data_IF_586506327319
#
_entry.id   IF_586506327319
#
_cell.length_a   1.000
_cell.length_b   1.000
_cell.length_c   1.000
_cell.angle_alpha   90.00
_cell.angle_beta   90.00
_cell.angle_gamma   90.00
#
_symmetry.space_group_name_H-M   'P 1'
#
loop_
_entity.id
_entity.type
_entity.pdbx_description
1 polymer ?
#
# COMPACT_ATOMS: atom_id res chain seq x y z
N UNK A 1 -10.29 0.81 -22.77
CA UNK A 1 -10.64 -0.30 -22.63
C UNK A 1 -12.01 0.08 -22.64
N UNK A 2 -12.69 -0.97 -23.94
CA UNK A 2 -14.49 -1.02 -23.71
C UNK A 2 -14.58 -2.14 -22.94
N UNK A 3 -16.06 -1.55 -22.21
CA UNK A 3 -16.38 -2.72 -20.58
C UNK A 3 -16.16 -4.28 -21.37
N UNK A 4 -16.68 -4.78 -22.54
CA UNK A 4 -17.05 -5.89 -23.32
C UNK A 4 -15.77 -6.70 -23.15
N UNK A 5 -14.81 -5.48 -23.98
CA UNK A 5 -13.07 -6.45 -23.82
C UNK A 5 -12.66 -6.76 -22.46
N UNK A 6 -13.02 -5.58 -21.44
CA UNK A 6 -12.65 -6.36 -19.81
C UNK A 6 -13.23 -7.41 -19.69
N UNK A 7 -14.80 -7.75 -19.69
CA UNK A 7 -15.67 -8.89 -19.33
C UNK A 7 -14.45 -10.32 -19.88
N UNK A 8 -14.42 -9.76 -21.14
CA UNK A 8 -13.73 -11.16 -22.09
C UNK A 8 -12.55 -11.59 -21.56
N UNK A 9 -11.52 -10.40 -21.45
CA UNK A 9 -10.50 -10.76 -20.96
C UNK A 9 -10.47 -11.62 -19.36
N UNK A 10 -11.54 -10.73 -18.19
CA UNK A 10 -11.72 -11.79 -17.06
C UNK A 10 -11.91 -13.03 -17.46
N UNK A 11 -13.38 -13.02 -17.97
CA UNK A 11 -13.39 -14.79 -18.36
C UNK A 11 -12.40 -15.77 -19.05
N UNK A 12 -11.64 -14.86 -19.50
CA UNK A 12 -10.34 -16.05 -20.18
C UNK A 12 -9.37 -16.26 -19.64
N UNK A 13 -9.19 -15.61 -18.46
CA UNK A 13 -8.35 -15.73 -17.39
C UNK A 13 -8.78 -16.34 -16.53
N UNK A 14 -10.20 -16.64 -15.99
CA UNK A 14 -10.89 -17.25 -15.15
C UNK A 14 -11.48 -16.39 -13.98
N UNK A 15 -11.30 -15.32 -13.90
CA UNK A 15 -11.43 -14.35 -13.11
C UNK A 15 -12.77 -14.07 -13.01
N UNK A 16 -13.85 -14.21 -11.90
CA UNK A 16 -14.55 -13.73 -12.12
C UNK A 16 -15.00 -12.51 -11.31
N UNK A 17 -15.63 -11.20 -12.40
CA UNK A 17 -16.34 -10.13 -11.46
C UNK A 17 -16.93 -9.93 -10.79
N UNK A 18 -16.39 -8.93 -9.71
CA UNK A 18 -17.55 -8.64 -8.41
C UNK A 18 -17.49 -6.76 -8.70
N UNK A 19 -18.60 -6.50 -8.29
CA UNK A 19 -18.85 -5.26 -8.85
C UNK A 19 -19.44 -4.45 -7.74
N UNK A 20 -18.94 -3.32 -7.63
CA UNK A 20 -20.08 -2.50 -6.29
C UNK A 20 -21.11 -2.10 -6.64
N UNK A 21 -22.50 -1.73 -5.35
CA UNK A 21 -23.29 -1.86 -5.52
C UNK A 21 -23.79 -0.40 -6.29
N UNK A 22 -24.23 -0.36 -7.10
CA UNK A 22 -24.88 1.43 -7.88
C UNK A 22 -25.27 2.37 -6.61
N UNK A 23 -24.33 3.19 -6.70
CA UNK A 23 -24.77 4.61 -5.81
C UNK A 23 -23.93 3.95 -4.60
N UNK A 24 -23.37 3.03 -4.74
CA UNK A 24 -22.83 3.24 -2.58
C UNK A 24 -21.34 3.08 -2.99
N UNK A 25 -20.55 4.33 -2.59
CA UNK A 25 -19.41 4.74 -2.07
C UNK A 25 -18.59 3.50 -1.50
N UNK A 26 -19.08 3.58 -0.12
CA UNK A 26 -18.17 2.33 1.19
C UNK A 26 -18.45 0.90 0.42
N UNK A 27 -18.57 0.43 -0.83
CA UNK A 27 -18.23 -0.73 -0.78
C UNK A 27 -17.32 -1.27 -0.82
N UNK A 28 -16.04 -0.70 -1.30
CA UNK A 28 -15.10 -1.06 -1.36
C UNK A 28 -13.88 0.20 -0.36
N UNK A 29 -14.22 0.13 0.82
CA UNK A 29 -13.32 0.87 1.30
C UNK A 29 -11.39 0.80 1.13
N UNK A 30 -11.25 -0.53 1.67
CA UNK A 30 -9.94 -1.13 1.12
C UNK A 30 -8.79 -0.30 0.14
N UNK A 31 -9.74 -0.20 -1.32
CA UNK A 31 -9.17 0.31 -2.34
C UNK A 31 -9.35 2.14 -2.33
N UNK A 32 -10.37 2.67 -1.72
CA UNK A 32 -10.91 3.87 -1.31
C UNK A 32 -9.56 4.52 -0.47
N UNK A 33 -9.46 3.43 0.44
CA UNK A 33 -8.50 4.02 1.23
C UNK A 33 -7.08 4.35 0.99
N UNK A 34 -6.73 4.18 -0.09
CA UNK A 34 -5.65 4.44 -1.02
C UNK A 34 -5.41 5.95 -1.37
N UNK A 35 -6.58 6.66 -1.57
CA UNK A 35 -6.37 7.98 -1.92
C UNK A 35 -6.28 8.97 -1.18
N UNK A 36 -6.57 8.72 0.00
CA UNK A 36 -6.21 9.90 1.04
C UNK A 36 -4.67 10.06 1.29
N UNK A 37 -4.18 9.03 1.49
CA UNK A 37 -2.57 8.89 1.46
C UNK A 37 -2.16 9.70 0.40
N UNK A 38 -2.39 9.28 -0.87
CA UNK A 38 -2.06 9.80 -2.20
C UNK A 38 -2.23 11.33 -2.49
N UNK A 39 -3.45 11.96 -2.03
CA UNK A 39 -3.65 12.84 -2.01
C UNK A 39 -2.75 14.12 -0.66
N UNK A 40 -3.24 13.76 0.44
CA UNK A 40 -2.21 14.41 1.50
C UNK A 40 -0.91 14.08 1.65
N UNK A 41 -0.15 13.67 0.61
CA UNK A 41 0.91 13.58 0.52
C UNK A 41 1.99 14.99 0.27
N UNK A 42 3.14 15.28 1.02
CA UNK A 42 3.20 16.73 0.56
C UNK A 42 3.61 17.10 -0.80
N UNK A 43 4.26 16.23 -1.61
CA UNK A 43 4.53 16.03 -2.58
C UNK A 43 3.69 15.82 -3.82
N UNK A 44 2.50 16.28 -3.41
CA UNK A 44 1.31 15.79 -4.53
C UNK A 44 0.91 17.07 -5.58
N UNK A 45 1.12 16.30 -6.78
CA UNK A 45 1.25 17.58 -7.32
C UNK A 45 0.11 18.10 -7.94
N UNK A 46 -0.16 20.01 -7.96
CA UNK A 46 -0.67 20.54 -8.00
C UNK A 46 -1.80 20.33 -9.50
N UNK A 47 -0.87 20.05 -10.47
CA UNK A 47 -0.94 19.53 -11.68
C UNK A 47 0.11 19.03 -12.63
N UNK A 48 -0.48 17.87 -13.48
CA UNK A 48 0.22 17.54 -14.11
C UNK A 48 0.29 17.91 -15.80
N UNK A 49 1.24 18.33 -16.55
CA UNK A 49 0.91 18.87 -18.18
C UNK A 49 0.88 17.42 -18.71
N UNK A 50 1.90 16.66 -18.39
CA UNK A 50 1.77 15.58 -19.78
C UNK A 50 1.37 13.91 -18.83
N UNK A 51 1.24 13.17 -19.40
CA UNK A 51 0.48 11.69 -19.12
C UNK A 51 1.85 11.45 -18.27
N UNK A 52 3.46 11.28 -19.11
CA UNK A 52 4.18 10.72 -18.48
C UNK A 52 4.13 11.14 -16.97
N UNK A 53 4.49 12.37 -16.89
CA UNK A 53 4.39 13.36 -15.45
C UNK A 53 3.79 12.17 -14.42
N UNK A 54 2.32 12.35 -14.76
CA UNK A 54 1.58 11.45 -13.90
C UNK A 54 1.91 10.50 -13.59
N UNK A 55 2.44 9.39 -14.74
CA UNK A 55 2.73 7.98 -14.52
C UNK A 55 4.09 7.79 -13.71
N UNK A 56 5.41 8.92 -13.84
CA UNK A 56 6.50 9.00 -12.65
C UNK A 56 6.06 9.07 -11.54
N UNK A 57 5.25 10.01 -11.54
CA UNK A 57 4.61 10.60 -9.89
C UNK A 57 4.36 9.28 -8.80
N UNK A 58 3.03 8.91 -9.64
CA UNK A 58 2.31 7.44 -8.92
C UNK A 58 3.23 6.11 -9.23
N UNK A 59 4.56 6.37 -9.58
CA UNK A 59 5.29 4.92 -9.59
C UNK A 59 6.33 5.40 -8.91
N UNK A 60 6.35 6.60 -7.88
CA UNK A 60 7.62 7.10 -7.12
C UNK A 60 6.86 6.84 -5.95
N UNK A 61 5.32 7.50 -6.29
CA UNK A 61 4.29 7.07 -5.04
C UNK A 61 4.17 5.60 -4.16
N UNK A 62 4.05 4.78 -5.64
CA UNK A 62 3.97 3.09 -5.49
C UNK A 62 5.24 2.75 -4.55
N UNK A 63 6.53 2.80 -5.04
CA UNK A 63 7.84 2.48 -5.17
C UNK A 63 7.81 2.84 -3.06
N UNK A 64 7.26 4.18 -2.85
CA UNK A 64 7.85 4.18 -1.41
C UNK A 64 6.90 4.03 -0.39
N UNK A 65 5.35 3.80 -1.06
CA UNK A 65 4.04 3.04 0.03
C UNK A 65 4.67 1.73 0.07
N UNK A 66 5.07 1.00 -0.84
CA UNK A 66 5.08 -0.47 -0.86
C UNK A 66 6.92 -0.70 -0.10
N UNK A 67 7.76 -0.32 -0.53
CA UNK A 67 9.41 -0.47 -0.13
C UNK A 67 10.01 0.20 0.65
N UNK A 68 9.56 1.63 0.89
CA UNK A 68 10.34 2.50 1.85
C UNK A 68 9.36 2.89 2.70
N UNK A 69 8.20 3.15 2.90
CA UNK A 69 7.16 3.34 3.97
C UNK A 69 7.12 2.23 4.96
N UNK A 70 7.22 2.19 5.95
CA UNK A 70 6.62 1.13 7.17
C UNK A 70 5.91 1.59 8.38
N UNK A 71 4.83 0.65 7.95
CA UNK A 71 3.05 1.49 8.05
C UNK A 71 3.09 0.72 9.37
N UNK A 72 2.70 1.42 10.69
CA UNK A 72 1.87 1.27 11.56
C UNK A 72 1.21 0.44 12.06
N UNK A 73 0.15 0.06 10.97
CA UNK A 73 -0.84 -1.20 11.01
C UNK A 73 -0.61 -2.33 11.08
N UNK A 74 1.26 -2.65 10.41
CA UNK A 74 1.57 -3.99 10.50
C UNK A 74 2.60 -3.88 11.13
N UNK A 75 3.16 -3.31 12.44
CA UNK A 75 4.01 -3.13 13.07
C UNK A 75 5.39 -2.42 12.49
N UNK A 76 5.51 -1.50 11.70
CA UNK A 76 6.57 -1.17 11.07
C UNK A 76 7.51 -2.00 9.82
N UNK A 77 7.14 -2.74 9.37
CA UNK A 77 7.38 -3.26 8.65
C UNK A 77 6.79 -2.96 7.24
N UNK A 78 7.64 -2.99 6.03
CA UNK A 78 7.02 -3.05 4.57
C UNK A 78 6.21 -4.08 4.01
N UNK A 79 4.62 -3.60 2.99
CA UNK A 79 3.99 -4.35 2.86
C UNK A 79 4.56 -5.90 2.02
N UNK A 80 5.76 -5.60 1.23
CA UNK A 80 6.35 -7.02 0.60
C UNK A 80 7.15 -7.69 1.73
N UNK A 81 7.33 -7.06 2.66
CA UNK A 81 8.17 -7.83 4.00
C UNK A 81 7.01 -8.75 4.26
N UNK A 82 6.07 -8.15 5.05
CA UNK A 82 5.08 -8.84 5.86
C UNK A 82 4.60 -10.45 4.50
N UNK A 83 4.21 -9.68 2.88
CA UNK A 83 3.56 -10.66 2.32
C UNK A 83 4.68 -11.73 1.64
N UNK A 84 5.85 -11.10 2.26
CA UNK A 84 6.79 -12.74 1.99
C UNK A 84 7.25 -13.57 3.10
N UNK A 85 6.52 -13.10 4.38
CA UNK A 85 6.40 -14.04 5.51
C UNK A 85 7.97 -13.24 6.24
N UNK A 86 8.46 -12.17 6.20
CA UNK A 86 9.84 -12.06 6.44
C UNK A 86 9.72 -11.10 7.50
N UNK A 87 8.84 -10.91 7.95
CA UNK A 87 8.51 -9.78 9.31
C UNK A 87 8.47 -10.40 10.21
N UNK A 88 8.06 -11.87 10.44
CA UNK A 88 8.54 -13.03 11.38
C UNK A 88 10.14 -12.45 12.32
N UNK A 89 11.18 -12.51 11.10
CA UNK A 89 12.39 -12.07 11.83
C UNK A 89 12.69 -11.07 11.92
N UNK A 90 12.10 -10.20 11.32
CA UNK A 90 12.47 -8.66 11.34
C UNK A 90 11.81 -7.84 12.72
N UNK A 91 10.63 -8.56 13.52
CA UNK A 91 10.34 -8.18 14.89
C UNK A 91 11.37 -9.16 15.90
N UNK A 92 11.56 -10.12 15.86
CA UNK A 92 12.03 -11.04 16.53
C UNK A 92 13.60 -10.54 17.13
N UNK A 93 14.34 -10.15 15.87
CA UNK A 93 15.25 -9.05 15.99
C UNK A 93 15.48 -7.66 17.09
N UNK A 94 13.93 -7.40 16.25
CA UNK A 94 13.58 -5.77 17.09
C UNK A 94 13.65 -5.68 18.36
N UNK A 95 12.69 -6.58 18.31
CA UNK A 95 12.01 -7.19 19.60
C UNK A 95 13.13 -7.46 21.18
N UNK A 96 14.49 -8.44 20.44
CA UNK A 96 15.64 -8.59 21.57
C UNK A 96 16.56 -7.23 21.47
N UNK A 97 16.27 -6.40 20.07
CA UNK A 97 17.17 -5.20 20.51
C UNK A 97 16.83 -4.04 21.63
N UNK A 98 15.12 -4.20 21.74
CA UNK A 98 14.62 -3.27 22.23
C UNK A 98 14.66 -3.78 23.87
N UNK A 99 14.71 -5.66 24.16
CA UNK A 99 14.72 -5.44 25.52
C UNK A 99 16.52 -5.22 26.38
N UNK A 100 16.97 -4.92 25.12
CA UNK A 100 18.94 -4.91 25.46
C UNK A 100 18.97 -3.46 25.79
N UNK A 101 18.36 -2.76 25.12
CA UNK A 101 18.38 -1.83 25.34
C UNK A 101 17.50 -0.87 26.59
N UNK A 102 16.27 -1.43 27.09
CA UNK A 102 15.84 -1.18 27.76
C UNK A 102 16.56 -1.94 29.52
N UNK A 103 17.15 -2.80 29.32
CA UNK A 103 18.19 -3.29 30.39
C UNK A 103 19.58 -2.70 30.86
N UNK A 104 19.67 -1.78 29.25
CA UNK A 104 20.76 -0.79 29.67
C UNK A 104 20.47 0.57 30.30
N UNK A 105 19.04 0.54 30.07
CA UNK A 105 18.47 1.62 30.90
C UNK A 105 16.95 1.66 31.12
N UNK A 106 17.13 1.12 32.57
CA UNK A 106 15.76 0.93 32.99
C UNK A 106 14.41 2.12 33.58
N UNK A 107 15.26 3.42 33.68
CA UNK A 107 14.72 3.92 34.16
C UNK A 107 13.62 4.98 33.23
N UNK A 108 13.95 4.52 31.78
CA UNK A 108 13.67 5.02 30.65
C UNK A 108 12.63 3.89 29.83
#
# INVERSE_FOLDING_TARGET
MKGAAMLATLQALGVMPSLSRPGVSNDNPCSESLFKPMKYRPAYPQGVRYPFAARSWVGALVCGYNDEHRHSAIQFVTPPQRHANLDQDILDRRMALYKTARQRNPLR
#
